data_IF_113029382498
#
_entry.id   IF_113029382498
#
_cell.length_a   1.000
_cell.length_b   1.000
_cell.length_c   1.000
_cell.angle_alpha   90.00
_cell.angle_beta   90.00
_cell.angle_gamma   90.00
#
_symmetry.space_group_name_H-M   'P 1'
#
loop_
_entity.id
_entity.type
_entity.pdbx_description
1 polymer ?
#
# COMPACT_ATOMS: atom_id res chain seq x y z
N UNK A 1 -55.83 9.90 41.60
CA UNK A 1 -53.95 9.97 41.78
C UNK A 1 -53.61 9.14 40.79
N UNK A 2 -52.79 9.67 39.70
CA UNK A 2 -52.33 8.87 38.59
C UNK A 2 -50.65 8.69 38.32
N UNK A 3 -50.42 7.36 38.51
CA UNK A 3 -49.00 7.14 38.35
C UNK A 3 -47.86 7.87 37.24
N UNK A 4 -47.29 8.46 37.46
CA UNK A 4 -46.21 9.10 36.87
C UNK A 4 -45.19 7.58 36.14
N UNK A 5 -45.26 7.70 34.80
CA UNK A 5 -44.18 6.36 34.26
C UNK A 5 -42.97 7.09 34.16
N UNK A 6 -41.65 7.01 34.85
CA UNK A 6 -40.49 7.28 34.56
C UNK A 6 -40.01 6.61 33.66
N UNK A 7 -40.27 6.89 31.93
CA UNK A 7 -39.28 6.40 31.34
C UNK A 7 -37.88 6.29 31.15
N UNK A 8 -37.42 5.25 31.91
CA UNK A 8 -35.38 5.11 31.84
C UNK A 8 -35.02 4.82 30.50
N UNK A 9 -34.76 5.89 29.60
CA UNK A 9 -33.93 5.78 28.79
C UNK A 9 -32.99 5.48 28.86
N UNK A 10 -32.68 3.77 28.55
CA UNK A 10 -31.66 3.19 28.09
C UNK A 10 -30.32 3.75 27.08
N UNK A 11 -29.62 4.90 27.39
CA UNK A 11 -28.84 5.14 26.21
C UNK A 11 -27.46 3.98 26.29
N UNK A 12 -27.92 3.21 24.77
CA UNK A 12 -26.55 1.97 24.42
C UNK A 12 -25.28 2.99 24.21
N UNK A 13 -24.62 3.23 24.60
CA UNK A 13 -22.96 3.55 24.58
C UNK A 13 -22.23 2.22 23.62
N UNK A 14 -22.59 3.04 22.09
CA UNK A 14 -22.09 2.01 20.91
C UNK A 14 -20.83 2.07 21.28
N UNK A 15 -19.83 1.05 21.49
CA UNK A 15 -18.40 1.33 21.33
C UNK A 15 -17.66 0.99 20.30
N UNK A 16 -17.54 1.78 18.92
CA UNK A 16 -17.07 1.47 18.23
C UNK A 16 -15.47 1.04 18.19
N UNK A 17 -14.97 0.24 17.64
CA UNK A 17 -13.40 -0.99 18.14
C UNK A 17 -12.97 0.28 18.00
N UNK A 18 -11.42 0.42 18.27
CA UNK A 18 -10.40 1.67 18.31
C UNK A 18 -9.71 0.76 17.00
N UNK A 19 -9.76 1.30 15.75
CA UNK A 19 -9.21 0.90 14.51
C UNK A 19 -7.66 1.01 15.09
N UNK A 20 -6.71 0.12 15.60
CA UNK A 20 -4.78 0.65 15.59
C UNK A 20 -5.01 0.39 14.10
N UNK A 21 -3.82 1.29 13.78
CA UNK A 21 -2.86 1.24 12.73
C UNK A 21 -1.84 0.23 11.97
N UNK A 22 -1.97 -0.72 11.77
CA UNK A 22 -1.28 -1.64 11.32
C UNK A 22 0.33 -1.41 10.37
N UNK A 23 1.34 -2.48 10.30
CA UNK A 23 2.84 -2.51 9.82
C UNK A 23 2.36 -3.49 8.68
N UNK A 24 2.65 -3.13 7.54
CA UNK A 24 2.96 -4.06 6.38
C UNK A 24 4.55 -4.12 6.50
N UNK A 25 5.93 -5.64 6.50
CA UNK A 25 7.17 -5.25 6.12
C UNK A 25 6.79 -6.03 4.86
N UNK A 26 7.68 -5.15 3.88
CA UNK A 26 8.04 -5.39 2.45
C UNK A 26 9.41 -5.69 2.14
N UNK A 27 10.08 -6.70 1.77
CA UNK A 27 11.29 -7.44 1.72
C UNK A 27 11.85 -6.45 0.47
N UNK A 28 13.18 -6.07 0.26
CA UNK A 28 13.58 -5.86 -0.74
C UNK A 28 14.86 -6.90 -0.88
N UNK A 29 14.34 -7.47 -2.27
CA UNK A 29 15.61 -8.98 -2.42
C UNK A 29 15.95 -9.24 -3.53
N UNK A 30 17.34 -9.38 -3.51
CA UNK A 30 17.97 -10.02 -4.97
C UNK A 30 17.36 -11.39 -5.60
N UNK A 31 16.64 -12.38 -4.58
CA UNK A 31 15.50 -13.35 -5.23
C UNK A 31 14.38 -13.84 -4.03
N UNK A 32 13.21 -13.40 -4.23
CA UNK A 32 12.39 -13.99 -3.70
C UNK A 32 11.62 -14.92 -4.64
N UNK A 33 10.23 -15.71 -3.99
CA UNK A 33 9.26 -16.53 -4.72
C UNK A 33 9.28 -16.26 -6.21
N UNK A 34 8.96 -15.02 -6.44
CA UNK A 34 8.36 -14.88 -7.47
C UNK A 34 9.91 -14.57 -8.90
N UNK A 35 11.07 -14.93 -8.12
CA UNK A 35 12.59 -14.33 -9.15
C UNK A 35 13.52 -13.83 -8.72
N UNK A 36 14.08 -12.74 -9.27
CA UNK A 36 15.25 -11.87 -9.15
C UNK A 36 14.28 -11.06 -8.87
N UNK A 37 15.09 -9.59 -8.02
CA UNK A 37 14.87 -8.58 -8.03
C UNK A 37 13.62 -8.10 -8.08
N UNK A 38 12.90 -8.53 -6.15
CA UNK A 38 11.43 -8.29 -6.45
C UNK A 38 11.25 -7.50 -4.71
N UNK A 39 10.24 -6.97 -4.26
CA UNK A 39 9.26 -6.48 -3.50
C UNK A 39 8.52 -8.19 -2.58
N UNK A 40 8.82 -8.15 -1.85
CA UNK A 40 8.19 -9.84 -1.07
C UNK A 40 7.58 -9.20 0.27
N UNK A 41 5.80 -9.07 0.34
CA UNK A 41 5.20 -9.05 -0.61
C UNK A 41 4.98 -8.52 -1.59
N UNK A 42 4.69 -8.55 -2.96
CA UNK A 42 4.62 -7.72 -3.59
C UNK A 42 3.13 -6.75 -4.04
N UNK A 43 2.15 -7.44 -3.38
CA UNK A 43 0.88 -6.92 -2.81
C UNK A 43 0.40 -6.36 -1.52
N UNK A 44 0.29 -5.56 -1.26
CA UNK A 44 0.28 -5.07 -0.09
C UNK A 44 -1.48 -4.67 0.13
N UNK A 45 -2.52 -5.45 0.70
CA UNK A 45 -3.35 -4.47 1.17
C UNK A 45 -3.92 -3.53 2.59
N UNK A 46 -3.56 -2.76 3.16
CA UNK A 46 -3.46 -1.18 3.90
C UNK A 46 -4.78 -0.77 3.64
N UNK A 47 -4.96 0.00 4.90
CA UNK A 47 -6.08 0.86 5.65
C UNK A 47 -5.42 2.56 5.48
N UNK A 48 -5.93 3.62 5.81
CA UNK A 48 -5.44 5.02 5.67
C UNK A 48 -5.24 4.37 7.31
N UNK A 49 -3.86 5.22 7.33
CA UNK A 49 -3.14 5.23 9.00
C UNK A 49 -2.35 4.26 9.16
N UNK A 50 -2.33 3.09 8.01
CA UNK A 50 -1.33 2.13 8.21
C UNK A 50 0.11 2.37 7.72
N UNK A 51 1.39 1.83 8.20
CA UNK A 51 2.23 2.12 7.17
C UNK A 51 2.74 0.76 6.98
N UNK A 52 3.81 1.48 5.86
CA UNK A 52 4.29 -0.23 5.22
C UNK A 52 5.90 0.19 5.09
N UNK A 53 5.98 -0.83 5.68
CA UNK A 53 7.66 -0.98 5.53
C UNK A 53 8.27 -1.51 5.04
N UNK A 54 9.40 -0.92 3.79
CA UNK A 54 10.21 -1.54 2.94
C UNK A 54 11.79 -1.45 3.78
N UNK A 55 12.00 -3.42 3.98
CA UNK A 55 12.78 -3.54 4.87
C UNK A 55 14.22 -3.71 3.67
N UNK A 56 15.13 -3.06 4.01
CA UNK A 56 16.75 -3.48 2.88
C UNK A 56 16.97 -5.21 3.35
N UNK A 57 16.33 -5.76 3.18
CA UNK A 57 17.06 -6.97 3.15
C UNK A 57 18.38 -7.62 2.51
N UNK A 58 18.41 -7.30 1.16
CA UNK A 58 19.85 -7.12 0.55
C UNK A 58 20.10 -6.06 -0.18
N UNK A 59 21.49 -5.75 -0.39
CA UNK A 59 21.79 -4.34 -0.42
C UNK A 59 21.63 -4.15 -1.89
N UNK A 60 21.59 -2.88 -2.57
CA UNK A 60 21.55 -2.34 -3.77
C UNK A 60 19.91 -1.69 -4.01
N UNK A 61 18.87 -2.01 -3.20
CA UNK A 61 17.79 -1.41 -3.26
C UNK A 61 17.39 -0.09 -2.49
N UNK A 62 16.21 0.76 -3.53
CA UNK A 62 15.72 1.33 -2.56
C UNK A 62 13.92 1.19 -3.26
N UNK A 63 13.00 2.32 -2.32
CA UNK A 63 12.31 2.05 -3.17
C UNK A 63 11.15 3.85 -3.58
N UNK A 64 10.64 3.64 -4.56
CA UNK A 64 10.26 4.91 -4.86
C UNK A 64 9.07 5.06 -5.72
N UNK A 65 7.84 5.72 -5.51
CA UNK A 65 6.86 5.83 -6.41
C UNK A 65 7.19 5.74 -7.81
N UNK A 66 5.88 5.31 -8.50
CA UNK A 66 5.84 5.22 -9.85
C UNK A 66 5.05 6.64 -10.21
N UNK A 67 5.37 7.56 -11.36
CA UNK A 67 4.92 8.39 -11.65
C UNK A 67 3.66 8.43 -12.37
N UNK A 68 2.36 8.64 -11.54
CA UNK A 68 0.70 8.52 -11.92
C UNK A 68 0.45 7.54 -11.18
N UNK A 69 1.07 6.81 -10.14
CA UNK A 69 0.79 6.02 -9.32
C UNK A 69 0.63 6.09 -7.81
N UNK A 70 -0.02 7.14 -7.94
CA UNK A 70 0.11 7.74 -6.48
C UNK A 70 -1.53 7.93 -6.09
N UNK A 71 -2.16 8.68 -5.12
CA UNK A 71 -3.52 8.94 -5.03
C UNK A 71 -3.22 10.50 -4.82
N UNK A 72 -4.74 11.23 -5.43
CA UNK A 72 -4.61 12.77 -5.42
C UNK A 72 -3.93 13.29 -4.14
N UNK A 73 -2.88 14.09 -4.38
CA UNK A 73 -2.49 14.92 -3.18
C UNK A 73 -1.76 14.10 -1.85
N UNK A 74 -0.86 13.17 -2.23
CA UNK A 74 0.03 12.14 -1.85
C UNK A 74 1.62 12.90 -2.53
N UNK A 75 2.17 12.86 -1.78
CA UNK A 75 3.66 13.41 -2.16
C UNK A 75 4.55 12.06 -2.68
N UNK A 76 5.29 12.77 -3.62
CA UNK A 76 6.22 11.56 -4.12
C UNK A 76 7.63 11.72 -3.38
N UNK A 77 7.70 10.08 -3.40
CA UNK A 77 8.90 9.80 -2.35
C UNK A 77 9.76 8.56 -2.95
N UNK A 78 11.59 9.25 -2.66
CA UNK A 78 12.18 8.35 -2.74
C UNK A 78 13.21 8.21 -1.97
N UNK A 79 13.52 6.72 -1.90
CA UNK A 79 14.51 6.21 -0.26
C UNK A 79 15.70 5.79 -0.46
N UNK A 80 16.69 6.47 0.42
CA UNK A 80 18.08 6.05 -0.23
C UNK A 80 18.56 4.32 -0.21
N UNK A 81 19.26 4.64 -1.16
CA UNK A 81 19.89 2.85 -1.56
C UNK A 81 20.48 2.26 -0.03
N UNK A 82 19.70 1.18 0.21
CA UNK A 82 20.10 0.63 1.36
C UNK A 82 19.89 0.49 2.57
N UNK A 83 18.56 1.54 2.73
CA UNK A 83 17.99 1.67 4.14
C UNK A 83 16.64 1.57 3.52
N UNK A 84 15.94 1.09 5.07
CA UNK A 84 14.83 0.79 5.40
C UNK A 84 13.68 2.68 4.98
N UNK A 85 12.44 1.76 4.48
CA UNK A 85 12.02 3.02 4.46
C UNK A 85 10.37 3.09 5.18
N UNK A 86 9.65 3.37 5.47
CA UNK A 86 8.15 3.61 6.33
C UNK A 86 7.47 4.23 5.43
N UNK A 87 6.89 4.36 4.56
CA UNK A 87 6.00 4.50 4.00
C UNK A 87 4.37 4.63 4.88
N UNK A 88 3.87 6.15 5.46
CA UNK A 88 2.75 6.28 5.88
C UNK A 88 1.34 5.93 4.76
N UNK A 89 0.42 5.88 5.14
CA UNK A 89 -0.38 5.69 4.00
C UNK A 89 -1.44 6.39 4.39
N UNK A 90 -1.16 7.92 3.77
CA UNK A 90 -1.79 9.03 3.96
C UNK A 90 -3.33 9.25 3.61
N UNK A 91 -3.79 8.68 2.48
CA UNK A 91 -5.15 8.74 1.66
C UNK A 91 -4.92 7.14 0.84
N UNK A 92 -6.52 7.15 0.57
CA UNK A 92 -7.06 6.03 0.38
C UNK A 92 -6.76 5.67 -1.38
N UNK A 93 -6.51 5.03 -1.78
CA UNK A 93 -6.18 4.48 -2.89
C UNK A 93 -4.75 4.03 -3.62
N UNK A 94 -4.38 3.53 -4.54
CA UNK A 94 -3.49 2.87 -5.21
C UNK A 94 -2.31 3.43 -4.96
N UNK A 95 -1.14 2.92 -4.68
CA UNK A 95 0.40 3.08 -4.18
C UNK A 95 1.19 2.08 -5.49
N UNK A 96 1.68 2.62 -6.90
CA UNK A 96 2.59 1.96 -7.39
C UNK A 96 4.08 2.23 -7.10
N UNK A 97 4.74 1.01 -6.75
CA UNK A 97 6.00 1.44 -6.40
C UNK A 97 7.08 0.62 -7.07
N UNK A 98 8.41 1.23 -7.30
CA UNK A 98 9.50 0.50 -7.88
C UNK A 98 10.96 0.50 -7.17
N UNK A 99 11.82 -0.55 -7.25
CA UNK A 99 13.14 0.02 -7.36
C UNK A 99 13.64 0.83 -7.77
N UNK A 100 14.76 1.87 -7.92
CA UNK A 100 15.18 3.08 -9.27
C UNK A 100 15.65 1.88 -10.08
N UNK A 101 17.09 1.05 -9.55
CA UNK A 101 17.98 0.23 -10.33
C UNK A 101 17.60 -1.12 -11.16
N UNK A 102 16.47 -1.45 -10.47
CA UNK A 102 15.99 -2.54 -10.84
C UNK A 102 14.33 -2.55 -11.32
N UNK A 103 13.54 -1.29 -11.86
CA UNK A 103 12.35 -1.45 -12.54
C UNK A 103 12.66 -1.93 -13.85
N UNK A 104 13.08 -2.17 -14.29
CA UNK A 104 13.10 -2.47 -15.97
C UNK A 104 13.26 -4.28 -15.85
N UNK A 105 14.15 -4.43 -14.58
CA UNK A 105 13.69 -6.17 -14.49
C UNK A 105 12.28 -6.56 -13.77
N UNK A 106 11.68 -5.76 -13.65
CA UNK A 106 10.45 -6.07 -13.04
C UNK A 106 10.38 -5.45 -11.29
N UNK A 107 11.51 -5.24 -10.56
CA UNK A 107 11.13 -4.61 -9.43
C UNK A 107 10.34 -3.84 -8.71
N UNK A 108 8.96 -4.25 -8.62
CA UNK A 108 8.01 -3.33 -8.60
C UNK A 108 6.46 -3.77 -7.41
N UNK A 109 5.76 -2.91 -7.25
CA UNK A 109 4.88 -3.29 -6.17
C UNK A 109 3.62 -2.52 -5.72
N UNK A 110 2.67 -2.90 -5.43
CA UNK A 110 1.21 -2.50 -5.14
C UNK A 110 0.75 -2.45 -3.91
N UNK A 111 0.63 -1.17 -3.59
CA UNK A 111 -0.29 -1.28 -2.41
C UNK A 111 -2.33 -0.62 -2.20
N UNK A 112 -2.76 -1.41 -2.28
CA UNK A 112 -4.38 -0.68 -1.84
C UNK A 112 -4.24 -0.41 -0.74
N UNK A 113 -4.64 0.88 -0.69
CA UNK A 113 -5.21 1.47 0.83
C UNK A 113 -7.07 2.15 0.97
N UNK A 114 -7.32 0.79 1.37
CA UNK A 114 -9.48 1.33 0.93
C UNK A 114 -9.52 1.27 -0.05
N UNK A 115 -10.53 1.78 -0.75
CA UNK A 115 -11.11 1.72 -2.07
C UNK A 115 -9.89 2.13 -3.47
N UNK A 116 -9.90 1.57 -4.24
CA UNK A 116 -8.97 1.48 -5.68
C UNK A 116 -9.58 2.68 -6.32
N UNK A 117 -9.45 3.95 -5.66
CA UNK A 117 -10.14 5.41 -6.64
C UNK A 117 -9.54 6.20 -7.61
N UNK A 118 -8.37 5.73 -7.29
CA UNK A 118 -7.26 6.23 -8.94
C UNK A 118 -6.90 4.91 -10.12
N UNK A 119 -7.82 3.71 -9.55
CA UNK A 119 -7.61 2.35 -10.83
C UNK A 119 -7.46 2.71 -12.10
N UNK A 120 -8.23 3.82 -12.81
CA UNK A 120 -7.84 3.96 -14.00
C UNK A 120 -6.61 5.30 -14.35
N UNK A 121 -6.58 6.13 -13.27
CA UNK A 121 -5.11 6.69 -13.71
C UNK A 121 -3.95 5.44 -13.46
N UNK A 122 -3.76 4.51 -12.45
CA UNK A 122 -2.73 3.31 -12.56
C UNK A 122 -3.02 2.93 -13.69
N UNK A 123 -3.96 2.63 -14.61
CA UNK A 123 -4.07 1.70 -15.13
C UNK A 123 -3.21 1.92 -16.56
N UNK A 124 -3.53 3.34 -17.14
CA UNK A 124 -3.21 4.47 -17.69
C UNK A 124 -1.75 4.19 -17.96
N UNK A 125 -0.63 4.35 -16.75
CA UNK A 125 0.77 4.41 -16.44
C UNK A 125 1.56 3.24 -17.38
N UNK A 126 2.08 3.33 -18.67
CA UNK A 126 2.74 2.68 -19.62
C UNK A 126 4.07 2.18 -18.55
N UNK A 127 4.13 1.03 -18.06
CA UNK A 127 5.18 0.16 -17.63
C UNK A 127 6.68 -0.13 -18.49
N UNK A 128 7.59 -0.40 -18.28
CA UNK A 128 8.73 -0.74 -18.86
C UNK A 128 9.19 -2.03 -18.33
N UNK A 129 9.97 -2.66 -19.58
CA UNK A 129 10.66 -4.10 -19.68
C UNK A 129 9.87 -4.98 -18.88
N UNK A 130 10.44 -5.81 -17.63
CA UNK A 130 9.52 -6.83 -17.17
C UNK A 130 8.59 -6.20 -15.81
N UNK A 131 8.71 -4.66 -15.93
CA UNK A 131 7.66 -4.32 -14.87
C UNK A 131 6.21 -4.58 -15.31
N UNK A 132 6.26 -4.54 -16.26
CA UNK A 132 4.32 -4.83 -16.98
C UNK A 132 4.16 -6.34 -17.04
N UNK A 133 4.51 -7.04 -17.23
CA UNK A 133 4.32 -8.62 -16.22
C UNK A 133 4.07 -8.82 -15.09
N UNK A 134 4.74 -8.38 -14.73
CA UNK A 134 4.98 -8.22 -12.75
C UNK A 134 4.04 -7.85 -12.22
N UNK A 135 3.63 -6.71 -12.99
CA UNK A 135 2.52 -5.64 -12.41
C UNK A 135 1.00 -5.89 -12.62
N UNK A 136 0.91 -6.80 -14.06
CA UNK A 136 -0.46 -7.20 -14.58
C UNK A 136 -0.80 -8.07 -12.97
N UNK A 137 -0.18 -9.40 -12.30
CA UNK A 137 -0.90 -9.99 -11.60
C UNK A 137 -0.74 -9.23 -10.60
N UNK A 138 -0.30 -8.40 -9.97
CA UNK A 138 -1.14 -7.34 -9.18
C UNK A 138 -2.13 -6.49 -9.03
N UNK A 139 -2.37 -5.95 -10.37
CA UNK A 139 -3.59 -5.12 -10.21
C UNK A 139 -4.68 -6.32 -10.56
N UNK A 140 -4.37 -8.00 -10.46
CA UNK A 140 -5.83 -8.58 -10.32
C UNK A 140 -5.90 -8.91 -9.20
N UNK A 141 -5.02 -8.42 -8.23
CA UNK A 141 -5.25 -8.47 -6.76
C UNK A 141 -5.86 -7.50 -6.12
N UNK A 142 -6.66 -6.22 -7.01
CA UNK A 142 -7.38 -5.07 -6.57
C UNK A 142 -8.79 -5.84 -6.07
N UNK A 143 -9.08 -5.33 -4.85
CA UNK A 143 -10.42 -5.28 -3.99
C UNK A 143 -11.33 -4.14 -4.36
N UNK A 144 -12.47 -4.77 -4.63
CA UNK A 144 -13.33 -3.36 -4.83
C UNK A 144 -13.82 -2.98 -3.63
#
# INVERSE_FOLDING_TARGET
MFPKLIAASLAALLLAPAAYAENFDVKMLNKGVEGAMVFEPAFVKAAVGDTVTFISTDKGHNVEDIKGMLPDGVEKFKSKMGEDYVLTIAAEGLYGVKCTPHYTMGMVALIQAGAPVNKDAVAAVSLKGKAKARFEPLVAQIVK
#
